data_IF_872687163914
#
_entry.id   IF_872687163914
#
_cell.length_a   1.000
_cell.length_b   1.000
_cell.length_c   1.000
_cell.angle_alpha   90.00
_cell.angle_beta   90.00
_cell.angle_gamma   90.00
#
_symmetry.space_group_name_H-M   'P 1'
#
loop_
_entity.id
_entity.type
_entity.pdbx_description
1 polymer ?
#
# COMPACT_ATOMS: atom_id res chain seq x y z
N UNK A 1 1.21 30.19 12.99
CA UNK A 1 1.93 30.77 12.98
C UNK A 1 3.33 30.98 13.52
N UNK A 2 4.17 29.84 13.44
CA UNK A 2 5.36 30.20 13.81
C UNK A 2 6.44 30.23 12.50
N UNK A 3 7.12 31.24 13.78
CA UNK A 3 8.02 32.11 12.09
C UNK A 3 9.39 30.74 11.99
N UNK A 4 10.09 30.36 10.90
CA UNK A 4 10.77 29.98 10.66
C UNK A 4 12.47 30.93 10.89
N UNK A 5 12.57 30.93 11.58
CA UNK A 5 13.31 32.01 12.07
C UNK A 5 14.80 30.76 11.70
N UNK A 6 15.87 31.86 10.68
CA UNK A 6 17.14 30.79 10.62
C UNK A 6 17.66 30.40 12.23
N UNK A 7 17.42 31.24 12.84
CA UNK A 7 18.15 30.99 14.55
C UNK A 7 17.90 29.61 15.11
N UNK A 8 16.49 29.08 14.63
CA UNK A 8 15.93 27.72 15.27
C UNK A 8 16.82 27.00 14.34
N UNK A 9 16.84 26.38 12.98
CA UNK A 9 17.80 25.54 12.39
C UNK A 9 19.45 25.61 13.29
N UNK A 10 20.35 26.82 13.19
CA UNK A 10 21.18 26.75 13.65
C UNK A 10 21.17 26.15 15.15
N UNK A 11 20.30 26.42 16.08
CA UNK A 11 20.12 26.08 17.31
C UNK A 11 19.95 24.57 17.24
N UNK A 12 19.33 24.21 16.81
CA UNK A 12 18.87 22.39 16.04
C UNK A 12 20.50 21.90 15.69
N UNK A 13 21.28 22.48 15.02
CA UNK A 13 22.03 21.94 14.26
C UNK A 13 23.70 21.91 15.13
N UNK A 14 23.46 23.41 16.44
CA UNK A 14 24.45 23.17 17.26
C UNK A 14 23.89 21.97 18.47
N UNK A 15 22.79 21.71 18.91
CA UNK A 15 22.23 20.72 19.63
C UNK A 15 22.93 18.83 19.42
N UNK A 16 22.35 18.91 17.98
CA UNK A 16 22.97 17.78 17.22
C UNK A 16 24.92 17.56 17.59
N UNK A 17 25.37 18.97 17.46
CA UNK A 17 26.80 18.54 17.25
C UNK A 17 27.13 18.31 18.77
N UNK A 18 26.69 18.94 19.63
CA UNK A 18 27.20 18.74 21.00
C UNK A 18 26.58 17.22 21.78
N UNK A 19 26.00 16.73 21.03
CA UNK A 19 25.01 15.29 21.13
C UNK A 19 26.38 14.28 20.70
N UNK A 20 26.62 14.46 19.35
CA UNK A 20 27.99 13.83 18.84
C UNK A 20 28.67 14.14 19.75
N UNK A 21 29.26 15.39 19.82
CA UNK A 21 31.02 15.31 20.96
C UNK A 21 30.72 14.58 21.80
N UNK A 22 29.73 14.58 22.62
CA UNK A 22 29.49 14.12 24.03
C UNK A 22 29.64 12.46 23.93
N UNK A 23 29.26 11.43 22.39
CA UNK A 23 29.17 9.98 22.89
C UNK A 23 30.36 9.46 22.98
N UNK A 24 31.58 10.09 22.43
CA UNK A 24 32.26 9.43 23.07
C UNK A 24 33.41 9.10 24.25
N UNK A 25 32.79 9.93 25.03
CA UNK A 25 32.73 9.96 27.04
C UNK A 25 32.05 9.57 27.41
N UNK A 26 30.61 8.89 26.89
CA UNK A 26 29.53 7.96 27.85
C UNK A 26 30.45 6.57 27.47
N UNK A 27 31.32 6.53 26.22
CA UNK A 27 31.67 4.72 25.50
C UNK A 27 32.82 4.43 26.83
N UNK A 28 33.61 5.58 26.70
CA UNK A 28 34.94 5.27 27.67
C UNK A 28 34.59 4.82 29.01
N UNK A 29 34.54 3.35 29.16
CA UNK A 29 34.78 2.43 30.26
C UNK A 29 33.41 0.88 30.31
N UNK A 30 33.42 0.41 29.38
CA UNK A 30 32.88 -0.57 29.34
C UNK A 30 33.37 -1.58 27.87
N UNK A 31 33.77 -2.97 28.03
CA UNK A 31 33.65 -3.56 26.68
C UNK A 31 32.46 -4.36 26.51
N UNK A 32 31.75 -3.05 25.51
CA UNK A 32 30.59 -3.16 25.11
C UNK A 32 30.90 -4.32 23.81
N UNK A 33 30.54 -5.28 23.75
CA UNK A 33 30.04 -5.67 22.54
C UNK A 33 28.50 -5.17 22.23
N UNK A 34 29.12 -4.35 21.43
CA UNK A 34 27.75 -3.39 20.75
C UNK A 34 27.34 -4.59 19.77
N UNK A 35 26.44 -5.43 20.43
CA UNK A 35 25.58 -6.39 19.52
C UNK A 35 25.60 -6.11 17.95
N UNK A 36 25.94 -6.46 17.21
CA UNK A 36 26.27 -6.47 15.09
C UNK A 36 24.83 -6.47 15.34
N UNK A 37 23.98 -6.91 15.83
CA UNK A 37 22.29 -7.31 15.87
C UNK A 37 21.84 -5.57 15.35
N UNK A 38 22.09 -5.19 16.82
CA UNK A 38 21.78 -3.89 17.02
C UNK A 38 22.35 -2.61 15.62
N UNK A 39 23.03 -3.03 15.40
CA UNK A 39 23.71 -1.79 14.12
C UNK A 39 23.50 -2.33 13.28
N UNK A 40 23.21 -3.34 12.63
CA UNK A 40 22.32 -3.90 11.58
C UNK A 40 21.09 -3.44 11.57
N UNK A 41 20.42 -3.45 13.05
CA UNK A 41 19.23 -2.82 12.83
C UNK A 41 19.08 -1.85 12.64
N UNK A 42 19.94 -0.41 13.62
CA UNK A 42 20.07 0.75 13.34
C UNK A 42 19.81 0.80 11.57
N UNK A 43 20.98 0.10 11.16
CA UNK A 43 21.00 0.21 9.83
C UNK A 43 20.19 -0.06 8.86
N UNK A 44 19.58 -0.72 9.01
CA UNK A 44 18.37 -1.38 8.08
C UNK A 44 16.96 -0.17 8.51
N UNK A 45 17.08 0.48 9.69
CA UNK A 45 16.07 1.08 9.84
C UNK A 45 16.70 2.61 9.24
N UNK A 46 17.58 2.92 8.45
CA UNK A 46 18.38 4.18 8.17
C UNK A 46 18.41 4.08 6.33
N UNK A 47 18.63 2.95 5.73
CA UNK A 47 18.48 2.56 4.84
C UNK A 47 17.36 2.28 4.07
N UNK A 48 16.11 2.15 5.19
CA UNK A 48 14.76 1.62 4.40
C UNK A 48 14.19 2.59 4.81
N UNK A 49 14.61 3.90 5.52
CA UNK A 49 13.98 5.05 5.31
C UNK A 49 14.76 6.58 4.60
N UNK A 50 15.66 6.06 4.21
CA UNK A 50 16.56 6.85 3.66
C UNK A 50 17.18 6.59 1.93
N UNK A 51 16.99 5.75 1.61
CA UNK A 51 17.06 5.57 0.41
C UNK A 51 16.34 6.19 -0.89
N UNK A 52 17.14 7.61 -1.65
CA UNK A 52 16.37 8.34 -1.90
C UNK A 52 16.32 7.54 -2.96
N UNK A 53 15.46 7.48 -4.12
CA UNK A 53 14.98 7.02 -5.33
C UNK A 53 16.54 6.72 -6.13
N UNK A 54 16.96 6.13 -6.40
CA UNK A 54 18.22 5.95 -7.54
C UNK A 54 17.83 7.12 -8.37
N UNK A 55 19.23 7.50 -8.65
CA UNK A 55 19.27 8.96 -9.71
C UNK A 55 18.60 8.48 -11.10
N UNK A 56 17.67 8.77 -11.58
CA UNK A 56 17.02 8.15 -12.79
C UNK A 56 15.79 7.32 -12.86
N UNK A 57 15.45 6.70 -11.55
CA UNK A 57 14.95 6.04 -11.55
C UNK A 57 12.81 6.84 -11.20
N UNK A 58 11.82 6.47 -12.64
CA UNK A 58 10.65 7.59 -12.21
C UNK A 58 10.04 7.16 -11.71
N UNK A 59 9.50 8.39 -10.86
CA UNK A 59 8.05 7.93 -9.46
C UNK A 59 6.85 7.05 -10.42
N UNK A 60 6.19 6.29 -9.63
CA UNK A 60 5.11 5.34 -10.00
C UNK A 60 4.10 5.56 -8.95
N UNK A 61 3.00 6.11 -9.11
CA UNK A 61 1.74 6.97 -8.46
C UNK A 61 1.25 5.73 -8.67
N UNK A 62 0.41 5.25 -7.58
CA UNK A 62 -0.28 4.17 -6.91
C UNK A 62 -1.61 4.63 -6.42
N UNK A 63 -2.99 4.63 -6.80
CA UNK A 63 -4.14 4.53 -6.05
C UNK A 63 -4.81 3.11 -5.81
N UNK A 64 -5.30 3.49 -4.71
CA UNK A 64 -6.06 2.14 -4.28
C UNK A 64 -7.43 2.63 -4.40
N UNK A 65 -8.46 1.86 -5.17
CA UNK A 65 -9.76 1.81 -5.33
C UNK A 65 -10.28 0.19 -4.77
N UNK A 66 -11.28 0.86 -3.88
CA UNK A 66 -12.29 -0.59 -2.93
C UNK A 66 -12.27 -1.78 -3.62
N UNK A 67 -12.15 -2.85 -3.10
CA UNK A 67 -12.67 -4.17 -3.95
C UNK A 67 -14.51 -4.13 -4.44
N UNK A 68 -14.95 -4.86 -5.28
CA UNK A 68 -15.75 -5.28 -6.21
C UNK A 68 -16.41 -6.49 -5.59
N UNK A 69 -17.81 -6.71 -4.82
CA UNK A 69 -18.27 -7.99 -4.72
C UNK A 69 -18.60 -8.21 -6.27
N UNK A 70 -18.24 -9.15 -6.34
CA UNK A 70 -18.53 -9.86 -7.41
C UNK A 70 -19.87 -10.69 -7.63
N UNK A 71 -20.66 -11.18 -6.62
CA UNK A 71 -21.89 -11.73 -6.18
C UNK A 71 -22.86 -10.56 -6.78
N UNK A 72 -22.71 -9.15 -6.33
CA UNK A 72 -23.63 -8.33 -6.48
C UNK A 72 -23.48 -7.07 -7.21
N UNK A 73 -21.98 -7.46 -8.05
CA UNK A 73 -21.04 -6.75 -9.18
C UNK A 73 -21.08 -5.39 -8.39
N UNK A 74 -21.56 -4.76 -7.38
CA UNK A 74 -21.92 -3.38 -6.36
C UNK A 74 -20.24 -3.47 -5.98
N UNK A 75 -19.65 -1.75 -5.51
CA UNK A 75 -18.79 -1.57 -4.93
C UNK A 75 -18.77 -1.92 -3.19
N UNK A 76 -18.26 -2.96 -2.39
CA UNK A 76 -17.92 -3.06 -1.17
C UNK A 76 -17.62 -2.01 -0.69
N UNK A 77 -17.46 -1.09 -1.00
CA UNK A 77 -17.03 0.14 0.12
C UNK A 77 -17.91 0.30 1.26
N UNK A 78 -17.62 0.83 2.31
CA UNK A 78 -18.07 0.93 3.48
C UNK A 78 -18.83 -0.40 4.03
N UNK A 79 -18.73 -1.24 3.99
CA UNK A 79 -18.72 -2.71 4.41
C UNK A 79 -17.60 -3.10 5.48
N UNK A 80 -18.34 -3.79 6.69
CA UNK A 80 -16.61 -4.43 7.68
C UNK A 80 -15.75 -4.84 6.63
N UNK A 81 -16.43 -5.88 5.99
CA UNK A 81 -15.42 -6.61 5.25
C UNK A 81 -14.39 -5.93 3.91
N UNK A 82 -14.95 -4.86 3.33
CA UNK A 82 -14.03 -3.92 2.59
C UNK A 82 -13.24 -3.79 3.41
N UNK A 83 -13.14 -2.68 4.48
CA UNK A 83 -12.43 -1.99 5.65
C UNK A 83 -11.17 -2.83 5.83
N UNK A 84 -11.39 -4.04 6.20
CA UNK A 84 -10.44 -4.86 6.44
C UNK A 84 -9.90 -5.41 5.38
N UNK A 85 -10.43 -5.67 4.25
CA UNK A 85 -9.36 -5.86 2.86
C UNK A 85 -8.24 -5.13 2.45
N UNK A 86 -9.04 -3.60 2.56
CA UNK A 86 -8.62 -2.10 2.11
C UNK A 86 -7.71 -2.08 3.10
N UNK A 87 -7.41 -2.46 4.75
CA UNK A 87 -6.42 -2.38 5.06
C UNK A 87 -5.10 -3.26 4.60
N UNK A 88 -5.54 -4.49 4.66
CA UNK A 88 -4.61 -5.32 4.09
C UNK A 88 -3.61 -5.35 2.73
N UNK A 89 -4.37 -4.51 1.84
CA UNK A 89 -4.38 -4.12 0.47
C UNK A 89 -3.08 -2.89 0.76
N UNK A 90 -3.50 -2.18 1.41
CA UNK A 90 -2.87 -0.72 1.43
C UNK A 90 -1.48 -0.88 2.08
N UNK A 91 -1.19 -1.83 2.99
CA UNK A 91 -0.38 -2.47 3.81
C UNK A 91 0.71 -3.37 2.87
N UNK A 92 0.02 -4.25 2.12
CA UNK A 92 0.81 -4.59 0.56
C UNK A 92 1.71 -3.62 0.06
N UNK A 93 0.49 -2.67 -0.34
CA UNK A 93 1.04 -1.43 -0.93
C UNK A 93 2.49 -0.80 0.33
N UNK A 94 2.39 -0.39 1.24
CA UNK A 94 3.28 -0.45 2.06
C UNK A 94 3.96 -0.63 1.72
N UNK A 95 4.63 -2.14 2.00
CA UNK A 95 5.70 -3.42 1.95
C UNK A 95 6.32 -2.85 0.79
N UNK A 96 5.52 -3.17 -0.47
CA UNK A 96 6.23 -2.52 -1.47
C UNK A 96 6.97 -1.23 -2.02
N UNK A 97 6.19 -0.49 -1.59
CA UNK A 97 6.96 1.13 -1.61
C UNK A 97 8.46 0.88 -0.42
N UNK A 98 8.15 0.31 0.53
CA UNK A 98 9.13 -0.11 1.41
C UNK A 98 10.63 -0.73 0.97
N UNK A 99 10.33 -1.33 -0.27
CA UNK A 99 11.14 -2.51 -1.02
C UNK A 99 11.73 -1.48 -2.47
N UNK A 100 10.97 -0.94 -2.71
CA UNK A 100 11.22 -0.01 -3.94
C UNK A 100 10.66 1.79 -3.71
N UNK A 101 11.37 2.51 -3.42
CA UNK A 101 11.02 3.61 -3.40
C UNK A 101 10.32 4.91 -3.91
N UNK A 102 10.69 3.98 -5.46
CA UNK A 102 10.07 4.99 -6.60
C UNK A 102 8.50 4.77 -6.65
N UNK A 103 7.77 3.75 -5.86
CA UNK A 103 6.42 3.94 -5.66
C UNK A 103 5.66 4.84 -4.92
N UNK A 104 4.72 5.17 -5.17
CA UNK A 104 4.24 6.53 -4.23
C UNK A 104 2.88 6.10 -4.35
N UNK A 105 2.03 6.10 -3.08
CA UNK A 105 0.40 5.52 -2.52
C UNK A 105 0.10 7.11 -2.68
N UNK A 106 -0.70 7.34 -3.24
CA UNK A 106 -1.57 8.39 -3.39
C UNK A 106 -1.60 9.71 -2.79
N UNK A 107 -0.11 10.08 -3.83
CA UNK A 107 0.84 11.16 -3.24
C UNK A 107 -0.22 12.32 -4.22
N UNK A 108 0.10 13.55 -3.86
CA UNK A 108 -0.76 14.44 -3.97
C UNK A 108 -0.51 15.59 -5.26
N UNK A 109 -2.42 15.39 -6.15
CA UNK A 109 -2.54 15.41 -7.14
C UNK A 109 -1.96 14.11 -8.11
N UNK A 110 -1.79 12.90 -7.46
CA UNK A 110 -1.79 11.72 -7.95
C UNK A 110 -2.30 10.19 -7.58
N UNK A 111 -3.68 11.00 -7.07
CA UNK A 111 -4.72 10.28 -6.40
C UNK A 111 -6.14 10.31 -7.41
N UNK A 112 -6.36 8.93 -7.21
CA UNK A 112 -8.49 9.37 -7.75
C UNK A 112 -8.29 8.79 -6.45
N UNK A 113 -9.75 9.53 -5.71
CA UNK A 113 -10.22 9.06 -4.75
C UNK A 113 -11.10 8.22 -4.90
N UNK A 114 -11.00 7.07 -3.39
CA UNK A 114 -11.94 5.94 -3.18
C UNK A 114 -12.98 6.60 -2.99
N UNK A 115 -13.70 7.06 -4.04
CA UNK A 115 -15.38 7.56 -3.64
C UNK A 115 -16.36 6.25 -5.02
N UNK A 116 -17.34 6.68 -3.86
CA UNK A 116 -18.69 5.91 -5.05
C UNK A 116 -18.70 6.05 -6.21
N UNK A 117 -18.45 7.42 -6.39
CA UNK A 117 -19.00 7.58 -8.20
C UNK A 117 -17.14 7.00 -8.84
N UNK A 118 -16.13 7.32 -8.40
CA UNK A 118 -14.48 6.53 -9.23
C UNK A 118 -15.06 5.32 -8.84
N UNK A 119 -15.37 4.61 -8.11
CA UNK A 119 -15.40 2.80 -8.06
C UNK A 119 -16.53 2.19 -9.13
N UNK A 120 -17.65 3.10 -9.10
CA UNK A 120 -18.60 2.38 -9.79
C UNK A 120 -18.18 2.86 -11.27
N UNK A 121 -17.16 3.99 -11.84
CA UNK A 121 -17.26 4.18 -12.90
C UNK A 121 -16.21 2.95 -13.03
N UNK A 122 -15.32 2.64 -12.35
CA UNK A 122 -14.36 1.28 -12.18
C UNK A 122 -15.26 0.39 -13.36
N UNK A 123 -16.03 -0.60 -11.94
CA UNK A 123 -17.13 -1.21 -12.15
C UNK A 123 -17.76 -1.35 -13.40
N UNK A 124 -18.16 -0.37 -14.24
CA UNK A 124 -19.02 -0.01 -15.43
C UNK A 124 -17.96 -0.21 -16.52
N UNK A 125 -17.16 -0.01 -16.42
CA UNK A 125 -16.13 -0.29 -17.18
C UNK A 125 -16.12 -1.67 -17.98
N UNK A 126 -15.45 -2.12 -16.67
CA UNK A 126 -14.53 -3.58 -16.27
C UNK A 126 -16.39 -4.63 -17.09
N UNK A 127 -17.31 -4.37 -16.34
CA UNK A 127 -18.55 -5.05 -16.29
C UNK A 127 -18.70 -5.30 -17.45
N UNK A 128 -18.79 -3.77 -18.72
CA UNK A 128 -19.36 -4.08 -20.04
C UNK A 128 -18.85 -5.03 -20.39
N UNK A 129 -20.13 -5.83 -21.15
CA UNK A 129 -19.62 -7.32 -22.11
C UNK A 129 -19.27 -6.55 -23.73
N UNK A 130 -19.83 -5.21 -24.10
CA UNK A 130 -20.28 -5.04 -25.07
C UNK A 130 -19.23 -4.49 -26.08
N UNK A 131 -18.05 -4.32 -24.79
CA UNK A 131 -16.10 -3.85 -24.96
C UNK A 131 -15.30 -4.98 -24.63
N UNK A 132 -14.24 -4.99 -25.84
CA UNK A 132 -13.08 -6.04 -25.56
C UNK A 132 -12.35 -5.65 -24.49
N UNK A 133 -11.70 -6.85 -24.16
CA UNK A 133 -10.27 -6.36 -22.68
C UNK A 133 -9.22 -4.97 -23.02
N UNK A 134 -9.08 -4.89 -24.07
CA UNK A 134 -8.18 -4.04 -24.54
C UNK A 134 -9.07 -2.64 -24.50
N UNK A 135 -10.13 -2.53 -24.83
CA UNK A 135 -11.15 -1.09 -24.94
C UNK A 135 -11.68 -0.80 -23.74
N UNK A 136 -11.67 -1.56 -22.69
CA UNK A 136 -11.89 -1.68 -21.17
C UNK A 136 -10.56 -0.97 -20.60
N UNK A 137 -9.55 -1.11 -21.02
CA UNK A 137 -7.79 -1.15 -20.66
C UNK A 137 -7.45 0.83 -20.83
N UNK A 138 -8.26 0.87 -22.49
CA UNK A 138 -8.25 1.94 -22.64
C UNK A 138 -9.17 3.19 -22.35
N UNK A 139 -10.23 2.76 -21.92
CA UNK A 139 -11.24 3.61 -21.15
C UNK A 139 -11.01 3.63 -19.58
N UNK A 140 -10.04 2.73 -18.77
CA UNK A 140 -9.79 3.33 -17.45
C UNK A 140 -8.57 3.95 -17.64
N UNK A 141 -7.90 4.15 -18.44
CA UNK A 141 -6.29 4.60 -18.75
C UNK A 141 -6.84 6.26 -19.19
N UNK A 142 -7.98 6.52 -20.17
CA UNK A 142 -8.08 7.56 -20.68
C UNK A 142 -9.17 8.32 -19.28
N UNK A 143 -10.24 7.42 -18.96
CA UNK A 143 -11.05 8.54 -17.92
C UNK A 143 -10.84 8.06 -16.36
N UNK A 144 -9.62 7.71 -16.10
CA UNK A 144 -9.55 7.87 -14.83
C UNK A 144 -8.12 7.82 -14.37
N UNK A 145 -7.34 6.89 -15.09
CA UNK A 145 -5.84 7.05 -14.96
C UNK A 145 -5.23 8.43 -15.34
N UNK A 146 -5.16 8.94 -16.47
CA UNK A 146 -4.65 10.47 -17.38
C UNK A 146 -5.23 11.42 -16.56
N UNK A 147 -6.32 11.51 -15.97
CA UNK A 147 -6.77 12.70 -15.35
C UNK A 147 -6.29 12.99 -14.26
N UNK A 148 -6.18 11.92 -13.40
CA UNK A 148 -5.28 11.81 -12.08
C UNK A 148 -3.89 11.70 -12.16
N UNK A 149 -3.01 11.52 -13.30
CA UNK A 149 -2.03 10.72 -13.18
C UNK A 149 -1.39 10.49 -12.35
N UNK A 150 -2.41 8.95 -12.17
CA UNK A 150 -1.91 7.44 -11.77
C UNK A 150 -1.56 7.19 -12.62
N UNK A 151 -0.09 5.86 -11.95
CA UNK A 151 0.09 5.05 -13.28
C UNK A 151 0.15 3.43 -12.94
N UNK A 152 -0.76 3.18 -11.63
CA UNK A 152 -1.51 2.25 -11.42
C UNK A 152 -2.09 2.13 -10.39
N UNK A 153 -3.47 1.39 -10.73
CA UNK A 153 -4.91 1.23 -9.93
C UNK A 153 -4.50 -0.13 -9.14
N UNK A 154 -4.56 0.21 -8.26
CA UNK A 154 -4.74 -1.17 -7.08
C UNK A 154 -5.98 -1.42 -6.39
N UNK A 155 -6.67 -2.64 -7.09
CA UNK A 155 -8.30 -2.64 -6.61
C UNK A 155 -8.17 -4.59 -6.43
N UNK A 156 -9.49 -4.96 -6.69
CA UNK A 156 -9.69 -6.65 -6.26
C UNK A 156 -11.41 -6.94 -6.87
N UNK A 157 -11.49 -8.42 -6.78
CA UNK A 157 -13.28 -8.98 -6.36
C UNK A 157 -12.51 -9.67 -4.96
N UNK A 158 -14.30 -9.40 -5.16
CA UNK A 158 -14.34 -10.44 -3.54
C UNK A 158 -15.57 -11.41 -4.20
N UNK A 159 -15.75 -12.68 -3.50
CA UNK A 159 -16.96 -13.87 -4.01
C UNK A 159 -16.68 -14.05 -2.48
N UNK A 160 -17.94 -13.97 -1.62
CA UNK A 160 -18.55 -14.95 -0.35
C UNK A 160 -19.16 -16.35 -1.29
N UNK A 161 -18.55 -17.53 -1.39
CA UNK A 161 -19.23 -18.51 -1.98
C UNK A 161 -19.64 -19.71 -0.37
N UNK A 162 -20.24 -19.03 0.48
CA UNK A 162 -20.59 -19.34 1.76
C UNK A 162 -19.50 -20.07 2.92
N UNK A 163 -18.94 -21.79 2.27
CA UNK A 163 -17.82 -22.74 3.14
C UNK A 163 -16.90 -21.42 2.88
N UNK A 164 -16.71 -20.84 1.33
CA UNK A 164 -15.28 -20.35 0.87
C UNK A 164 -15.56 -18.67 0.50
N UNK A 165 -14.22 -17.84 1.03
CA UNK A 165 -14.44 -16.94 0.33
C UNK A 165 -13.04 -16.75 -0.33
N UNK A 166 -13.27 -15.87 -1.59
CA UNK A 166 -12.46 -15.93 -2.64
C UNK A 166 -11.70 -14.35 -2.73
N UNK A 167 -10.60 -14.00 -2.59
CA UNK A 167 -10.16 -12.78 -2.85
C UNK A 167 -9.32 -12.69 -3.97
N UNK A 168 -9.49 -11.62 -4.84
CA UNK A 168 -8.92 -11.63 -6.09
C UNK A 168 -8.08 -9.63 -6.13
N UNK A 169 -6.85 -9.75 -5.44
CA UNK A 169 -6.19 -8.54 -5.89
C UNK A 169 -5.72 -8.45 -7.29
N UNK A 170 -6.03 -7.28 -8.00
CA UNK A 170 -5.88 -6.76 -9.38
C UNK A 170 -5.13 -5.54 -8.89
N UNK A 171 -4.47 -5.26 -10.30
CA UNK A 171 -3.49 -4.37 -10.15
C UNK A 171 -3.54 -3.96 -12.13
N UNK A 172 -3.85 -2.34 -11.88
CA UNK A 172 -3.56 -2.27 -13.28
C UNK A 172 -2.37 -1.09 -13.63
N UNK A 173 -2.08 -1.25 -15.35
CA UNK A 173 -0.87 -0.38 -15.32
C UNK A 173 -1.36 0.21 -16.54
N UNK A 174 -0.95 1.82 -16.08
CA UNK A 174 -1.20 2.17 -17.55
C UNK A 174 -0.47 2.59 -18.54
N UNK A 175 1.18 1.99 -18.28
CA UNK A 175 1.88 2.32 -19.45
C UNK A 175 1.84 0.94 -20.39
N UNK A 176 1.63 -0.06 -19.77
CA UNK A 176 1.44 -1.44 -20.50
C UNK A 176 0.18 -1.87 -20.77
N UNK A 177 -0.97 -0.95 -20.44
CA UNK A 177 -2.21 -1.03 -20.50
C UNK A 177 -2.65 -2.61 -19.80
N UNK A 178 -2.14 -3.33 -18.85
CA UNK A 178 -2.81 -4.58 -18.74
C UNK A 178 -2.66 -4.36 -17.07
N UNK A 179 -3.73 -5.54 -17.23
CA UNK A 179 -4.08 -5.92 -15.76
C UNK A 179 -3.78 -7.23 -14.98
N UNK A 180 -2.80 -7.46 -14.00
CA UNK A 180 -2.52 -8.70 -13.62
C UNK A 180 -3.37 -8.92 -12.07
N UNK A 181 -2.98 -10.29 -11.82
CA UNK A 181 -4.46 -9.95 -10.43
C UNK A 181 -3.60 -12.00 -9.68
N UNK A 182 -4.10 -11.77 -9.00
CA UNK A 182 -3.39 -13.07 -7.85
C UNK A 182 -4.99 -13.74 -6.94
N UNK A 183 -5.27 -15.14 -7.75
CA UNK A 183 -6.51 -15.57 -6.76
C UNK A 183 -6.07 -16.04 -5.29
N UNK A 184 -6.74 -15.53 -3.97
CA UNK A 184 -6.58 -16.22 -2.80
C UNK A 184 -7.72 -16.76 -2.38
N UNK A 185 -7.92 -17.95 -2.07
CA UNK A 185 -9.02 -18.79 -1.49
C UNK A 185 -8.97 -18.81 -0.03
N UNK A 186 -10.14 -18.67 1.01
CA UNK A 186 -10.14 -18.61 2.13
C UNK A 186 -11.36 -19.81 2.89
N UNK A 187 -10.76 -20.49 3.25
CA UNK A 187 -12.30 -21.21 4.44
C UNK A 187 -12.66 -20.06 4.72
N UNK A 188 -14.29 -19.93 5.73
CA UNK A 188 -14.47 -18.82 6.45
C UNK A 188 -14.30 -18.47 7.51
N UNK A 189 -13.69 -19.57 8.50
CA UNK A 189 -12.89 -19.78 9.74
C UNK A 189 -11.75 -19.32 9.54
N UNK A 190 -11.05 -19.27 8.38
CA UNK A 190 -9.38 -18.61 7.75
C UNK A 190 -9.41 -17.40 7.46
N UNK A 191 -10.78 -17.36 6.67
CA UNK A 191 -10.75 -15.44 6.72
C UNK A 191 -11.10 -14.45 7.75
N UNK A 192 -12.14 -14.17 8.50
CA UNK A 192 -12.25 -13.97 9.55
C UNK A 192 -12.45 -14.00 10.81
N UNK A 193 -11.57 -13.42 11.68
CA UNK A 193 -11.32 -13.71 13.14
C UNK A 193 -12.43 -12.96 14.32
N UNK A 194 -12.61 -13.51 15.54
CA UNK A 194 -12.27 -12.05 16.36
C UNK A 194 -11.21 -11.33 16.40
N UNK A 195 -11.50 -9.88 16.84
CA UNK A 195 -10.37 -8.77 16.69
C UNK A 195 -9.59 -9.17 18.33
N UNK A 196 -7.93 -9.13 18.20
CA UNK A 196 -7.81 -9.39 19.10
C UNK A 196 -7.73 -8.74 20.13
N UNK A 197 -7.78 -7.72 20.14
CA UNK A 197 -7.95 -6.53 21.03
C UNK A 197 -9.46 -5.80 21.54
N UNK A 198 -10.19 -6.21 20.35
CA UNK A 198 -11.81 -6.46 20.70
C UNK A 198 -12.24 -7.16 20.26
N UNK A 199 -12.65 -8.64 21.14
CA UNK A 199 -13.25 -9.81 20.27
C UNK A 199 -14.31 -9.69 20.19
N UNK A 200 -16.05 -8.42 20.46
CA UNK A 200 -16.73 -8.36 19.69
C UNK A 200 -16.75 -7.74 18.37
N UNK A 201 -15.60 -7.95 17.77
CA UNK A 201 -15.37 -7.28 16.18
C UNK A 201 -14.75 -7.92 15.40
N UNK A 202 -15.18 -7.85 14.00
CA UNK A 202 -14.71 -8.74 13.18
C UNK A 202 -13.11 -8.55 13.12
N UNK A 203 -12.17 -8.99 12.63
CA UNK A 203 -11.07 -9.22 11.84
C UNK A 203 -10.30 -9.73 10.82
N UNK A 204 -9.75 -10.00 9.86
CA UNK A 204 -8.98 -10.67 9.02
C UNK A 204 -8.19 -11.65 9.92
N UNK A 205 -7.96 -12.71 9.72
CA UNK A 205 -7.00 -13.58 10.50
C UNK A 205 -6.22 -13.46 9.66
N UNK A 206 -5.10 -13.20 10.96
CA UNK A 206 -3.47 -13.03 10.66
C UNK A 206 -2.94 -13.40 9.79
N UNK A 207 -3.70 -14.78 8.90
CA UNK A 207 -2.95 -15.32 8.28
C UNK A 207 -3.34 -15.13 6.32
N UNK A 208 -4.73 -14.81 6.30
CA UNK A 208 -5.72 -14.01 5.29
C UNK A 208 -5.44 -12.44 5.18
N UNK A 209 -4.87 -12.05 6.36
CA UNK A 209 -4.46 -10.59 6.14
C UNK A 209 -2.95 -10.79 5.36
N UNK A 210 -2.14 -11.37 6.06
CA UNK A 210 -0.94 -11.70 5.50
C UNK A 210 -0.58 -12.00 3.95
N UNK A 211 -1.32 -13.08 3.65
CA UNK A 211 -1.44 -13.64 2.51
C UNK A 211 -2.44 -12.27 0.90
N UNK A 212 -3.45 -11.91 1.27
CA UNK A 212 -3.63 -10.09 0.96
C UNK A 212 -2.48 -9.36 0.75
N UNK A 213 -1.44 -9.02 1.82
CA UNK A 213 -1.11 -7.84 2.06
C UNK A 213 0.11 -8.26 0.85
N UNK A 214 1.03 -10.15 1.09
CA UNK A 214 1.54 -10.33 0.54
C UNK A 214 1.33 -10.28 -1.00
N UNK A 215 0.32 -11.28 -1.54
CA UNK A 215 -0.29 -10.83 -3.12
C UNK A 215 0.01 -9.39 -3.68
N UNK A 216 -0.64 -8.27 -2.83
CA UNK A 216 -0.37 -7.24 -3.59
C UNK A 216 0.91 -6.48 -3.40
N UNK A 217 1.67 -7.03 -2.63
CA UNK A 217 3.38 -7.07 -2.67
C UNK A 217 4.41 -7.92 -4.05
N UNK A 218 3.75 -8.87 -4.10
CA UNK A 218 4.16 -9.79 -5.17
C UNK A 218 3.83 -8.81 -6.53
N UNK A 219 2.49 -9.05 -6.22
CA UNK A 219 1.99 -8.16 -8.06
C UNK A 219 2.67 -6.51 -8.00
N UNK A 220 3.05 -5.86 -6.71
CA UNK A 220 3.48 -4.45 -7.55
C UNK A 220 5.12 -4.68 -7.64
N UNK A 221 5.78 -5.60 -7.19
CA UNK A 221 7.43 -5.65 -7.57
C UNK A 221 7.89 -6.40 -8.94
N UNK A 222 6.62 -7.25 -9.28
CA UNK A 222 6.33 -7.70 -10.78
C UNK A 222 5.91 -6.25 -11.92
N UNK A 223 6.12 -5.35 -11.06
CA UNK A 223 5.88 -4.46 -12.78
C UNK A 223 7.14 -3.94 -13.35
#
# INVERSE_FOLDING_TARGET
>A
MLKNSPVSKAISFLQLLLILAFMPLLLGQSDCQINQNLLTTLQNLITGKLSPSAPGQSEVYITHLSFIDDNTKSMMAQTEESDLINKAVVDGIGRASKANSSLKLNASGHEIKNTDANVNNLINIIANPNVTPAEKMGKITKDMMEPNKVDVIVTGSYVDKGEDVVVKPIVIVRKDQKSTAKTLTFKKPQYICPDPVNPQKKALCSNAHEDIAKAVKDLLESL
#
